data_IF_219778644906
#
_entry.id   IF_219778644906
#
_cell.length_a   1.000
_cell.length_b   1.000
_cell.length_c   1.000
_cell.angle_alpha   90.00
_cell.angle_beta   90.00
_cell.angle_gamma   90.00
#
_symmetry.space_group_name_H-M   'P 1'
#
loop_
_entity.id
_entity.type
_entity.pdbx_description
1 polymer ?
#
# COMPACT_ATOMS: atom_id res chain seq x y z
N UNK A 1 -25.13 -26.27 21.90
CA UNK A 1 -23.95 -26.81 21.77
C UNK A 1 -23.68 -27.18 20.08
N UNK A 2 -23.03 -26.05 19.72
CA UNK A 2 -22.35 -25.76 18.52
C UNK A 2 -21.16 -26.29 18.55
N UNK A 3 -20.88 -27.20 17.76
CA UNK A 3 -19.21 -28.23 18.01
C UNK A 3 -18.53 -27.35 16.62
N UNK A 4 -17.75 -26.74 16.98
CA UNK A 4 -16.89 -25.82 16.27
C UNK A 4 -16.16 -27.19 15.75
N UNK A 5 -16.41 -27.18 14.54
CA UNK A 5 -15.58 -28.49 13.99
C UNK A 5 -14.34 -27.85 13.39
N UNK A 6 -13.37 -28.34 14.35
CA UNK A 6 -11.69 -27.84 14.17
C UNK A 6 -11.53 -28.14 12.92
N UNK A 7 -11.09 -27.58 11.82
CA UNK A 7 -10.06 -27.55 10.70
C UNK A 7 -9.27 -27.84 10.99
N UNK A 8 -8.32 -29.14 10.47
CA UNK A 8 -7.41 -29.78 10.71
C UNK A 8 -5.93 -28.54 10.55
N UNK A 9 -5.01 -28.70 11.88
CA UNK A 9 -4.28 -27.41 11.77
C UNK A 9 -3.38 -27.48 10.10
N UNK A 10 -3.34 -28.61 9.79
CA UNK A 10 -2.61 -28.88 8.49
C UNK A 10 -3.53 -27.91 7.20
N UNK A 11 -5.04 -27.94 6.78
CA UNK A 11 -5.61 -26.92 6.39
C UNK A 11 -5.70 -25.50 6.49
N UNK A 12 -5.38 -24.88 7.97
CA UNK A 12 -5.40 -24.13 8.16
C UNK A 12 -3.70 -23.17 7.75
N UNK A 13 -3.34 -24.07 8.12
CA UNK A 13 -1.48 -23.99 7.43
C UNK A 13 -1.42 -23.60 6.26
N UNK A 14 -2.05 -24.65 5.43
CA UNK A 14 -2.22 -24.47 3.89
C UNK A 14 -2.79 -23.12 3.37
N UNK A 15 -3.87 -22.69 3.65
CA UNK A 15 -4.73 -21.44 3.52
C UNK A 15 -3.75 -20.47 3.87
N UNK A 16 -3.15 -20.20 4.62
CA UNK A 16 -2.31 -19.48 5.04
C UNK A 16 -1.33 -19.36 4.07
N UNK A 17 -0.37 -20.35 3.76
CA UNK A 17 0.47 -20.23 2.66
C UNK A 17 0.01 -19.68 1.11
N UNK A 18 -0.83 -20.37 1.03
CA UNK A 18 -1.75 -19.71 -0.36
C UNK A 18 -1.67 -18.68 -0.36
N UNK A 19 -2.63 -18.11 0.48
CA UNK A 19 -2.57 -16.87 0.22
C UNK A 19 -1.34 -16.05 0.69
N UNK A 20 -0.90 -16.36 1.04
CA UNK A 20 0.54 -15.76 1.04
C UNK A 20 1.26 -15.06 -0.11
N UNK A 21 1.40 -16.30 -0.59
CA UNK A 21 1.99 -16.87 -1.89
C UNK A 21 1.16 -16.15 -3.28
N UNK A 22 0.11 -16.31 -2.99
CA UNK A 22 -1.01 -15.22 -3.88
C UNK A 22 -0.93 -13.84 -4.09
N UNK A 23 -0.69 -13.68 -2.74
CA UNK A 23 -0.46 -11.71 -2.63
C UNK A 23 0.75 -11.45 -3.43
N UNK A 24 1.73 -12.32 -2.59
CA UNK A 24 2.90 -11.66 -2.46
C UNK A 24 3.72 -12.32 -4.09
N UNK A 25 3.13 -13.11 -4.85
CA UNK A 25 3.50 -13.78 -5.73
C UNK A 25 2.96 -12.44 -7.58
N UNK A 26 1.60 -11.61 -6.81
CA UNK A 26 1.44 -10.73 -7.71
C UNK A 26 2.45 -9.84 -7.64
N UNK A 27 3.35 -9.66 -8.70
CA UNK A 27 4.58 -8.98 -9.35
C UNK A 27 3.42 -7.15 -9.61
N UNK A 28 2.42 -6.74 -9.07
CA UNK A 28 2.23 -5.39 -8.41
C UNK A 28 3.27 -4.54 -8.15
N UNK A 29 4.44 -5.08 -7.26
CA UNK A 29 5.03 -3.90 -6.83
C UNK A 29 6.17 -3.98 -8.05
N UNK A 30 6.40 -4.96 -9.30
CA UNK A 30 7.08 -4.76 -10.26
C UNK A 30 6.59 -3.78 -11.19
N UNK A 31 4.94 -3.73 -11.96
CA UNK A 31 4.17 -3.51 -12.28
C UNK A 31 4.49 -1.82 -12.06
N UNK A 32 4.60 -1.42 -10.99
CA UNK A 32 4.12 -0.10 -10.25
C UNK A 32 6.05 0.64 -10.25
N UNK A 33 6.68 0.02 -10.17
CA UNK A 33 8.37 0.47 -10.46
C UNK A 33 8.62 0.87 -12.29
N UNK A 34 7.99 -0.11 -12.54
CA UNK A 34 7.81 -0.22 -13.92
C UNK A 34 7.10 0.65 -15.12
N UNK A 35 6.15 1.32 -14.36
CA UNK A 35 5.22 2.07 -14.38
C UNK A 35 5.01 3.59 -14.33
N UNK A 36 5.86 3.86 -12.94
CA UNK A 36 6.14 5.28 -12.41
C UNK A 36 7.62 5.30 -12.85
N UNK A 37 8.46 4.38 -12.98
CA UNK A 37 10.01 4.55 -12.99
C UNK A 37 10.27 5.41 -11.56
N UNK A 38 10.19 4.44 -10.61
CA UNK A 38 10.56 5.29 -9.14
C UNK A 38 10.30 3.25 -8.38
N UNK A 39 11.79 3.70 -7.36
CA UNK A 39 11.68 2.47 -6.26
C UNK A 39 10.65 2.29 -5.26
N UNK A 40 10.18 1.19 -5.17
CA UNK A 40 9.36 0.92 -3.43
C UNK A 40 9.44 2.05 -3.13
N UNK A 41 10.34 2.45 -2.33
CA UNK A 41 9.52 3.30 -1.14
C UNK A 41 9.36 5.01 -1.49
N UNK A 42 9.46 5.19 -3.10
CA UNK A 42 8.97 6.33 -3.23
C UNK A 42 7.60 6.22 -3.89
N UNK A 43 7.58 5.16 -4.51
CA UNK A 43 6.07 4.70 -4.70
C UNK A 43 5.19 4.82 -3.26
N UNK A 44 5.07 4.25 -2.20
CA UNK A 44 4.60 4.61 -1.17
C UNK A 44 4.87 5.80 -0.34
N UNK A 45 5.61 6.69 -0.52
CA UNK A 45 5.76 8.37 -0.35
C UNK A 45 4.30 8.78 -1.21
N UNK A 46 4.49 8.73 -2.48
CA UNK A 46 3.99 9.19 -3.10
C UNK A 46 1.83 8.85 -2.65
N UNK A 47 1.84 7.66 -2.60
CA UNK A 47 0.65 6.96 -2.28
C UNK A 47 0.17 7.81 -1.02
N UNK A 48 0.75 7.85 0.35
CA UNK A 48 0.59 8.35 1.10
C UNK A 48 0.56 9.72 1.48
N UNK A 49 1.03 10.65 0.54
CA UNK A 49 0.79 12.03 0.22
C UNK A 49 0.05 12.35 -0.29
N UNK A 50 -0.82 11.60 -1.10
CA UNK A 50 -2.22 11.55 -1.43
C UNK A 50 -3.36 11.96 -0.34
N UNK A 51 -2.85 11.29 0.81
CA UNK A 51 -3.92 11.52 1.72
C UNK A 51 -4.02 13.23 2.35
N UNK A 52 -2.62 13.86 2.25
CA UNK A 52 -2.45 14.89 2.76
C UNK A 52 -1.17 15.24 2.47
N UNK A 53 -0.23 16.47 3.33
CA UNK A 53 0.81 17.05 3.12
C UNK A 53 1.71 16.06 4.10
N UNK A 54 2.61 15.68 3.99
CA UNK A 54 3.27 15.68 6.01
C UNK A 54 4.96 16.08 5.96
N UNK A 55 5.10 16.27 7.33
CA UNK A 55 6.68 16.40 7.12
C UNK A 55 7.24 15.22 6.96
N UNK A 56 8.65 15.15 6.90
CA UNK A 56 9.71 14.22 6.44
C UNK A 56 9.73 13.56 7.58
N UNK A 57 9.44 13.82 8.46
CA UNK A 57 9.31 12.66 10.05
C UNK A 57 8.26 11.90 9.78
N UNK A 58 7.25 12.45 9.30
CA UNK A 58 5.92 11.52 9.48
C UNK A 58 6.18 10.68 7.83
N UNK A 59 7.00 10.40 7.26
CA UNK A 59 7.20 10.29 6.06
C UNK A 59 8.09 8.91 6.14
N UNK A 60 9.27 9.30 7.39
CA UNK A 60 10.18 8.26 7.16
C UNK A 60 9.32 7.43 8.56
N UNK A 61 8.82 7.47 9.04
CA UNK A 61 7.83 6.83 10.46
C UNK A 61 6.55 5.55 9.17
N UNK A 62 6.19 6.50 8.38
CA UNK A 62 5.40 5.94 7.63
C UNK A 62 5.57 4.71 6.77
N UNK A 63 6.97 5.10 5.90
CA UNK A 63 7.50 4.52 5.18
C UNK A 63 8.33 3.33 5.56
N UNK A 64 8.90 3.47 7.33
CA UNK A 64 9.50 2.40 7.65
C UNK A 64 10.79 2.42 7.79
N UNK A 65 11.51 3.76 7.07
CA UNK A 65 12.98 4.38 7.14
C UNK A 65 13.41 5.00 7.48
N UNK A 66 14.46 5.42 7.81
CA UNK A 66 15.50 6.11 8.88
C UNK A 66 15.09 8.20 8.15
N UNK A 67 15.08 8.65 8.95
CA UNK A 67 15.27 9.98 8.71
C UNK A 67 16.06 10.97 7.23
N UNK A 68 17.50 10.59 7.37
CA UNK A 68 18.53 10.36 6.40
C UNK A 68 17.86 9.36 4.90
N UNK A 69 17.20 8.62 4.65
CA UNK A 69 16.83 7.96 3.92
C UNK A 69 15.77 8.53 3.16
N UNK A 70 14.67 9.03 3.89
CA UNK A 70 13.61 9.99 3.53
C UNK A 70 13.90 10.79 3.24
N UNK A 71 15.08 11.99 4.02
CA UNK A 71 15.20 13.17 3.02
C UNK A 71 15.59 12.72 1.02
N UNK A 72 16.34 11.39 1.48
CA UNK A 72 17.35 11.42 -0.10
C UNK A 72 15.92 11.02 -0.85
N UNK A 73 15.15 10.40 -0.31
CA UNK A 73 13.59 10.08 -1.35
C UNK A 73 13.06 11.19 -2.06
N UNK A 74 12.82 12.00 -0.57
CA UNK A 74 12.08 13.50 -1.39
C UNK A 74 12.75 13.94 -2.28
N UNK A 75 14.28 14.54 -1.75
CA UNK A 75 14.67 14.81 -2.87
C UNK A 75 14.82 14.38 -4.13
N UNK A 76 14.94 13.50 -4.10
CA UNK A 76 14.52 12.71 -5.78
C UNK A 76 13.35 12.98 -6.18
N UNK A 77 12.06 12.37 -5.49
CA UNK A 77 10.87 12.68 -5.81
C UNK A 77 10.65 14.20 -6.55
N UNK A 78 11.42 15.40 -5.54
CA UNK A 78 11.46 16.95 -5.89
C UNK A 78 11.91 16.69 -6.79
N UNK A 79 13.26 16.56 -6.86
CA UNK A 79 14.23 16.69 -8.50
C UNK A 79 12.88 16.12 -10.14
N UNK A 80 12.37 15.10 -9.93
CA UNK A 80 11.69 14.94 -10.86
C UNK A 80 10.66 15.69 -10.99
N UNK A 81 9.83 16.51 -10.23
CA UNK A 81 8.46 17.52 -10.15
C UNK A 81 7.27 16.56 -9.61
N UNK A 82 7.72 15.79 -8.84
CA UNK A 82 6.57 14.82 -7.90
C UNK A 82 6.15 15.25 -7.03
N UNK A 83 6.88 16.06 -5.90
CA UNK A 83 6.94 16.58 -4.78
C UNK A 83 7.05 18.02 -4.74
N UNK A 84 6.66 19.04 -4.00
CA UNK A 84 7.53 20.17 -3.15
C UNK A 84 7.83 20.87 -1.92
N UNK A 85 8.10 20.92 -1.31
CA UNK A 85 8.00 21.52 -0.02
C UNK A 85 7.80 23.04 0.35
N UNK A 86 6.47 23.29 1.74
CA UNK A 86 7.00 24.27 2.13
C UNK A 86 7.14 24.45 3.29
N UNK A 87 7.17 25.69 3.92
CA UNK A 87 7.19 25.95 5.46
C UNK A 87 6.35 25.55 6.15
N UNK A 88 6.43 24.57 7.53
CA UNK A 88 5.42 24.30 8.27
C UNK A 88 4.67 25.77 9.11
N UNK A 89 3.35 25.63 8.93
CA UNK A 89 2.53 26.74 8.97
C UNK A 89 3.05 27.27 10.91
N UNK A 90 3.12 25.97 11.63
CA UNK A 90 3.46 26.33 12.98
C UNK A 90 4.83 26.39 13.63
N UNK A 91 5.84 26.11 12.86
CA UNK A 91 7.17 26.17 12.61
C UNK A 91 8.02 26.20 12.07
N UNK A 92 8.33 27.27 10.90
CA UNK A 92 9.27 27.26 9.93
C UNK A 92 10.70 26.73 9.64
N UNK A 93 11.37 26.16 10.80
CA UNK A 93 12.05 25.01 10.87
C UNK A 93 11.70 23.66 10.12
N UNK A 94 10.55 23.12 10.12
CA UNK A 94 10.04 21.69 9.54
C UNK A 94 9.55 22.09 8.13
N UNK A 95 9.48 21.30 7.48
CA UNK A 95 8.96 21.25 5.98
C UNK A 95 7.73 20.80 6.07
N UNK A 96 6.93 20.56 5.10
CA UNK A 96 5.80 20.09 4.56
C UNK A 96 5.97 19.52 3.38
N UNK A 97 5.57 18.29 2.96
CA UNK A 97 5.70 17.65 1.78
C UNK A 97 4.75 17.83 1.23
N UNK A 98 4.58 18.40 -0.25
CA UNK A 98 2.87 17.78 -1.14
C UNK A 98 3.32 17.48 -2.38
N UNK A 99 2.80 16.95 -2.69
CA UNK A 99 2.16 16.38 -4.54
C UNK A 99 2.12 17.44 -4.84
N UNK A 100 2.83 17.51 -6.00
CA UNK A 100 2.38 18.31 -7.37
C UNK A 100 1.32 17.79 -8.27
N UNK A 101 0.62 18.76 -9.11
CA UNK A 101 0.06 17.44 -10.45
C UNK A 101 -0.06 17.11 -10.80
N UNK A 102 1.22 16.57 -11.16
CA UNK A 102 1.78 15.92 -11.70
C UNK A 102 2.99 14.79 -10.88
N UNK A 103 2.76 14.75 -9.37
CA UNK A 103 2.95 14.05 -8.10
C UNK A 103 1.48 13.23 -7.78
N UNK A 104 -0.11 13.99 -7.70
CA UNK A 104 -0.83 13.59 -8.01
C UNK A 104 -1.66 12.22 -8.76
N UNK A 105 -1.55 12.78 -10.38
CA UNK A 105 -1.02 11.56 -10.99
C UNK A 105 -0.49 10.38 -11.14
N UNK A 106 0.71 10.61 -10.94
CA UNK A 106 1.47 9.34 -10.35
C UNK A 106 0.94 8.37 -9.28
N UNK A 107 0.47 9.32 -8.34
CA UNK A 107 0.09 8.30 -7.05
C UNK A 107 -1.80 7.86 -7.20
N UNK A 108 -2.15 8.50 -8.35
CA UNK A 108 -3.55 7.92 -8.70
C UNK A 108 -3.09 6.74 -9.74
N UNK A 109 -2.08 6.95 -10.48
CA UNK A 109 -1.96 5.70 -11.14
C UNK A 109 -1.05 4.82 -10.78
N UNK A 110 -0.75 4.86 -9.31
CA UNK A 110 0.14 3.60 -8.76
C UNK A 110 -1.27 3.14 -7.84
N UNK A 111 -1.94 3.83 -7.30
CA UNK A 111 -2.88 3.48 -6.72
C UNK A 111 -4.05 2.36 -7.24
N UNK A 112 -4.33 2.50 -8.56
CA UNK A 112 -5.30 2.06 -9.32
C UNK A 112 -4.22 0.39 -9.91
N UNK A 113 -2.93 0.12 -10.32
CA UNK A 113 -2.14 -0.71 -10.34
C UNK A 113 -2.58 -1.66 -8.43
N UNK A 114 -2.21 -0.81 -7.85
CA UNK A 114 -2.31 -1.89 -6.26
C UNK A 114 -4.23 -2.14 -6.96
N UNK A 115 -4.72 -1.74 -7.37
CA UNK A 115 -6.41 -2.33 -6.84
C UNK A 115 -6.98 -2.71 -7.60
N UNK A 116 -5.77 -2.90 -9.17
CA UNK A 116 -6.21 -3.94 -10.31
C UNK A 116 -6.90 -5.56 -9.94
N UNK A 117 -7.46 -6.22 -9.95
CA UNK A 117 -7.84 -7.50 -9.25
C UNK A 117 -6.66 -7.84 -10.83
N UNK A 118 -6.02 -9.21 -9.82
CA UNK A 118 -5.06 -10.18 -10.61
C UNK A 118 -5.70 -10.80 -11.85
N UNK A 119 -5.68 -11.17 -12.95
CA UNK A 119 -6.58 -12.12 -13.47
C UNK A 119 -7.13 -13.02 -13.16
N UNK A 120 -6.32 -13.97 -12.44
CA UNK A 120 -7.11 -15.17 -11.46
C UNK A 120 -7.39 -15.03 -10.71
N UNK A 121 -7.81 -13.91 -10.14
CA UNK A 121 -8.84 -13.42 -9.18
C UNK A 121 -9.82 -12.97 -10.08
N UNK A 122 -9.98 -12.23 -11.08
CA UNK A 122 -11.00 -11.76 -11.82
C UNK A 122 -11.66 -12.85 -12.62
N UNK A 123 -11.35 -13.96 -12.73
CA UNK A 123 -11.68 -15.00 -13.94
C UNK A 123 -12.42 -16.03 -13.08
N UNK A 124 -12.40 -15.80 -11.52
CA UNK A 124 -13.41 -16.51 -10.62
C UNK A 124 -14.67 -16.26 -10.85
N UNK A 125 -15.97 -17.61 -10.98
CA UNK A 125 -16.91 -17.53 -11.09
C UNK A 125 -17.33 -16.74 -9.69
N UNK A 126 -18.91 -15.62 -10.27
CA UNK A 126 -19.28 -14.95 -9.20
C UNK A 126 -19.39 -15.49 -7.83
N UNK A 127 -20.25 -16.93 -7.68
CA UNK A 127 -20.31 -17.50 -6.52
C UNK A 127 -19.42 -17.81 -6.06
N UNK A 128 -18.15 -18.15 -6.26
CA UNK A 128 -16.72 -17.96 -5.50
C UNK A 128 -16.11 -16.94 -5.23
N UNK A 129 -16.13 -15.98 -6.24
CA UNK A 129 -16.25 -14.69 -5.25
C UNK A 129 -16.90 -14.13 -4.45
N UNK A 130 -18.18 -14.32 -4.34
CA UNK A 130 -18.73 -14.13 -3.35
C UNK A 130 -18.92 -15.12 -2.14
N UNK A 131 -18.43 -15.88 -1.82
CA UNK A 131 -18.05 -16.69 -1.03
C UNK A 131 -16.70 -16.41 -0.19
N UNK A 132 -15.99 -16.13 -1.44
CA UNK A 132 -14.03 -15.40 -0.94
C UNK A 132 -14.47 -14.11 -0.32
N UNK A 133 -15.17 -13.41 -0.68
CA UNK A 133 -15.26 -11.70 0.10
C UNK A 133 -15.65 -11.87 1.27
N UNK A 134 -17.31 -12.80 1.49
CA UNK A 134 -17.67 -13.32 2.86
C UNK A 134 -16.69 -13.65 3.88
N UNK A 135 -16.01 -15.06 3.08
CA UNK A 135 -14.63 -15.28 4.24
C UNK A 135 -13.86 -14.54 4.40
N UNK A 136 -13.48 -13.24 4.01
CA UNK A 136 -12.69 -12.08 3.88
C UNK A 136 -12.74 -11.38 4.77
N UNK A 137 -13.89 -10.83 4.53
CA UNK A 137 -14.82 -10.13 5.49
C UNK A 137 -15.06 -10.42 7.33
N UNK A 138 -15.58 -11.84 6.92
CA UNK A 138 -15.39 -12.52 8.48
C UNK A 138 -14.23 -12.11 9.37
N UNK A 139 -13.15 -12.64 8.58
CA UNK A 139 -12.09 -12.68 8.85
C UNK A 139 -11.48 -11.33 9.62
N UNK A 140 -11.59 -10.27 8.85
CA UNK A 140 -11.18 -9.16 8.76
C UNK A 140 -12.04 -8.46 10.60
N UNK A 141 -13.13 -8.50 10.36
CA UNK A 141 -14.33 -8.54 11.36
C UNK A 141 -13.57 -9.00 12.96
N UNK A 142 -13.30 -10.15 12.72
CA UNK A 142 -12.93 -11.38 13.89
C UNK A 142 -11.22 -10.65 14.22
N UNK A 143 -10.67 -10.04 13.52
CA UNK A 143 -9.38 -9.14 13.80
C UNK A 143 -9.13 -8.36 14.50
N UNK A 144 -10.51 -7.34 14.53
CA UNK A 144 -10.26 -6.31 15.23
C UNK A 144 -10.41 -6.33 16.54
N UNK A 145 -8.88 -5.69 17.37
CA UNK A 145 -8.95 -5.91 18.56
C UNK A 145 -10.33 -4.56 19.11
N UNK A 146 -10.91 -5.23 20.41
CA UNK A 146 -11.82 -4.27 21.00
C UNK A 146 -10.92 -3.37 21.81
#
# INVERSE_FOLDING_TARGET
MTTRSATPPDTATRVCTALHEFVTGQDRRRALHAALNLGPGKVEVLIKLADGPMTLREIARTAGIDPPAATVGVDQLEARGLVHRTPHPDDNRRKLVHLTDAGREAAQRGQAILNEPPAELANLGSDDLARLDEILTRLQTDSRPL
#
